data_IF_621357005954
#
_entry.id   IF_621357005954
#
_cell.length_a   1.000
_cell.length_b   1.000
_cell.length_c   1.000
_cell.angle_alpha   90.00
_cell.angle_beta   90.00
_cell.angle_gamma   90.00
#
_symmetry.space_group_name_H-M   'P 1'
#
loop_
_entity.id
_entity.type
_entity.pdbx_description
1 polymer ?
#
# COMPACT_ATOMS: atom_id res chain seq x y z
N UNK A 1 -34.09 35.88 7.90
CA UNK A 1 -33.83 34.47 8.02
C UNK A 1 -32.23 34.36 7.14
N UNK A 2 -31.46 34.66 8.67
CA UNK A 2 -30.25 34.08 7.94
C UNK A 2 -29.38 32.77 7.95
N UNK A 3 -29.80 32.04 7.20
CA UNK A 3 -29.16 30.52 7.16
C UNK A 3 -27.80 30.46 7.92
N UNK A 4 -27.37 29.96 9.23
CA UNK A 4 -25.89 29.55 9.41
C UNK A 4 -25.90 28.19 8.41
N UNK A 5 -24.68 28.51 7.63
CA UNK A 5 -23.92 27.71 6.79
C UNK A 5 -23.03 27.39 7.89
N UNK A 6 -23.82 25.85 8.48
CA UNK A 6 -22.83 25.27 9.25
C UNK A 6 -21.13 24.82 8.58
N UNK A 7 -20.33 25.61 9.74
CA UNK A 7 -19.09 25.50 9.70
C UNK A 7 -18.36 24.01 10.15
N UNK A 8 -18.10 23.53 8.61
CA UNK A 8 -17.66 21.99 8.75
C UNK A 8 -16.52 22.00 9.70
N UNK A 9 -16.43 21.56 10.98
CA UNK A 9 -15.51 21.39 11.81
C UNK A 9 -14.51 20.50 11.25
N UNK A 10 -13.43 21.14 10.72
CA UNK A 10 -11.91 20.60 10.15
C UNK A 10 -11.56 19.89 11.54
N UNK A 11 -11.56 18.48 11.61
CA UNK A 11 -11.15 17.78 12.51
C UNK A 11 -9.43 17.74 13.09
N UNK A 12 -8.74 18.06 11.48
CA UNK A 12 -7.35 18.02 12.07
C UNK A 12 -6.85 19.13 11.25
N UNK A 13 -5.84 19.77 11.58
CA UNK A 13 -5.22 20.77 10.93
C UNK A 13 -4.49 20.52 9.73
N UNK A 14 -4.71 21.75 8.83
CA UNK A 14 -4.47 21.22 7.22
C UNK A 14 -2.84 20.53 6.91
N UNK A 15 -2.05 21.02 8.15
CA UNK A 15 -0.75 20.52 8.22
C UNK A 15 -0.23 19.20 8.91
N UNK A 16 -1.39 18.80 9.50
CA UNK A 16 -1.24 17.48 10.20
C UNK A 16 -1.68 16.58 9.56
N UNK A 17 -2.92 16.61 8.22
CA UNK A 17 -3.25 15.80 7.35
C UNK A 17 -2.23 15.85 5.98
N UNK A 18 -1.64 16.83 5.76
CA UNK A 18 -0.30 16.72 4.83
C UNK A 18 1.06 16.03 5.17
N UNK A 19 1.35 15.71 6.64
CA UNK A 19 2.47 15.56 6.95
C UNK A 19 2.14 13.86 6.99
N UNK A 20 0.78 13.70 7.71
CA UNK A 20 0.82 12.06 7.49
C UNK A 20 0.01 11.42 5.86
N UNK A 21 -0.55 12.07 5.38
CA UNK A 21 -0.12 11.50 3.73
C UNK A 21 1.14 11.67 3.24
N UNK A 22 2.28 12.83 3.26
CA UNK A 22 3.96 12.13 3.39
C UNK A 22 3.93 11.25 3.93
N UNK A 23 3.94 10.95 4.56
CA UNK A 23 4.70 9.67 5.82
C UNK A 23 3.93 8.64 4.99
N UNK A 24 2.93 8.72 5.29
CA UNK A 24 2.17 6.99 4.87
C UNK A 24 2.77 6.63 3.21
N UNK A 25 3.05 7.62 2.17
CA UNK A 25 3.42 7.15 1.13
C UNK A 25 4.69 7.47 1.32
N UNK A 26 5.52 7.59 2.04
CA UNK A 26 7.39 7.45 1.99
C UNK A 26 7.30 6.50 2.31
N UNK A 27 6.59 5.51 3.81
CA UNK A 27 6.27 4.30 3.75
C UNK A 27 6.24 2.87 3.22
N UNK A 28 5.31 3.24 2.39
CA UNK A 28 4.65 2.55 1.09
C UNK A 28 5.83 2.76 -0.10
N UNK A 29 6.02 3.62 -0.47
CA UNK A 29 7.43 3.37 -1.62
C UNK A 29 8.61 2.83 -0.80
N UNK A 30 9.52 3.04 0.33
CA UNK A 30 10.00 2.09 0.56
C UNK A 30 9.72 0.82 1.08
N UNK A 31 8.74 0.35 1.07
CA UNK A 31 8.26 -1.22 1.28
C UNK A 31 8.12 -2.01 0.02
N UNK A 32 7.89 -0.73 -1.21
CA UNK A 32 8.42 -1.29 -2.75
C UNK A 32 9.56 -1.64 -2.97
N UNK A 33 10.63 -0.52 -2.32
CA UNK A 33 12.06 -0.56 -2.99
C UNK A 33 12.61 -1.76 -2.30
N UNK A 34 11.97 -2.25 -1.30
CA UNK A 34 12.88 -2.73 -0.40
C UNK A 34 12.17 -4.82 -0.72
N UNK A 35 11.14 -4.25 -0.93
CA UNK A 35 10.58 -6.04 -1.85
C UNK A 35 11.32 -5.71 -3.40
N UNK A 36 11.35 -5.44 -4.24
CA UNK A 36 11.92 -5.23 -5.05
C UNK A 36 12.98 -5.49 -5.25
N UNK A 37 14.42 -5.26 -3.99
CA UNK A 37 15.37 -5.40 -4.07
C UNK A 37 15.37 -7.10 -3.63
N UNK A 38 14.94 -7.00 -2.76
CA UNK A 38 14.75 -8.75 -1.82
C UNK A 38 13.83 -9.74 -2.76
N UNK A 39 12.85 -9.23 -3.85
CA UNK A 39 12.79 -10.33 -4.94
C UNK A 39 13.64 -10.31 -6.05
N UNK A 40 15.02 -9.68 -5.88
CA UNK A 40 15.81 -10.16 -7.16
C UNK A 40 17.32 -10.82 -6.10
N UNK A 41 17.37 -10.44 -4.62
CA UNK A 41 18.67 -10.56 -3.99
C UNK A 41 18.11 -11.79 -3.10
N UNK A 42 17.00 -12.04 -2.25
CA UNK A 42 16.90 -12.37 -1.17
C UNK A 42 15.71 -13.73 -1.62
N UNK A 43 14.63 -13.65 -2.23
CA UNK A 43 13.76 -14.71 -2.25
C UNK A 43 14.01 -15.74 -3.47
N UNK A 44 14.42 -15.14 -4.66
CA UNK A 44 15.34 -16.50 -5.28
C UNK A 44 15.36 -17.51 -4.97
N UNK A 45 16.54 -17.17 -3.23
CA UNK A 45 17.48 -18.14 -2.78
C UNK A 45 16.45 -19.16 -1.83
N UNK A 46 15.51 -18.33 -1.04
CA UNK A 46 14.73 -18.62 0.37
C UNK A 46 13.43 -19.67 -0.53
N UNK A 47 13.01 -18.54 -1.56
CA UNK A 47 10.90 -19.23 -1.25
C UNK A 47 10.83 -20.17 -2.68
N UNK A 48 12.10 -20.07 -3.22
CA UNK A 48 11.72 -20.83 -4.59
C UNK A 48 12.90 -22.14 -4.71
N UNK A 49 12.59 -22.89 -5.39
CA UNK A 49 13.35 -24.28 -5.89
C UNK A 49 14.53 -23.98 -6.21
N UNK A 50 15.85 -24.70 -6.10
CA UNK A 50 17.11 -24.98 -6.32
C UNK A 50 17.38 -25.74 -7.56
N UNK A 51 18.48 -24.97 -8.58
CA UNK A 51 18.82 -25.63 -9.97
C UNK A 51 18.65 -24.76 -11.04
N UNK A 52 17.73 -23.65 -10.94
CA UNK A 52 17.73 -22.80 -11.96
C UNK A 52 17.60 -20.75 -11.16
N UNK A 53 18.82 -20.30 -11.36
CA UNK A 53 18.75 -19.02 -10.47
C UNK A 53 17.85 -17.93 -11.77
N UNK A 54 18.38 -18.11 -12.54
CA UNK A 54 17.08 -17.49 -13.71
C UNK A 54 16.07 -17.62 -13.87
N UNK A 55 15.32 -18.66 -13.21
CA UNK A 55 13.99 -18.96 -13.44
C UNK A 55 13.68 -18.78 -11.70
N UNK A 56 14.42 -18.87 -10.97
CA UNK A 56 14.15 -18.86 -9.66
C UNK A 56 13.58 -17.10 -9.38
N UNK A 57 14.64 -16.20 -10.08
CA UNK A 57 14.45 -14.72 -10.27
C UNK A 57 13.58 -14.68 -10.66
N UNK A 58 13.14 -15.11 -12.09
CA UNK A 58 11.97 -14.53 -12.92
C UNK A 58 10.71 -15.20 -12.17
N UNK A 59 10.46 -15.70 -11.43
CA UNK A 59 9.52 -16.49 -10.38
C UNK A 59 9.25 -15.57 -9.69
N UNK A 60 10.50 -15.27 -8.93
CA UNK A 60 10.03 -14.50 -7.80
C UNK A 60 9.85 -12.83 -8.08
N UNK A 61 10.14 -12.00 -9.10
CA UNK A 61 9.82 -11.08 -10.14
C UNK A 61 8.60 -11.09 -9.88
N UNK A 62 7.67 -12.31 -10.73
CA UNK A 62 6.19 -12.35 -10.77
C UNK A 62 5.47 -12.41 -9.45
N UNK A 63 5.94 -12.86 -8.62
CA UNK A 63 4.90 -12.71 -7.46
C UNK A 63 4.96 -11.32 -6.83
N UNK A 64 6.33 -10.38 -7.26
CA UNK A 64 6.10 -8.76 -7.03
C UNK A 64 5.36 -8.41 -8.05
N UNK A 65 5.01 -8.61 -9.26
CA UNK A 65 4.13 -8.37 -10.00
C UNK A 65 2.68 -9.01 -9.91
N UNK A 66 2.42 -9.46 -8.83
CA UNK A 66 0.90 -10.07 -8.59
C UNK A 66 0.03 -8.90 -7.56
N UNK A 67 0.97 -8.23 -6.66
CA UNK A 67 0.65 -7.00 -5.90
C UNK A 67 0.29 -6.14 -7.44
N UNK A 68 0.73 -5.48 -8.29
CA UNK A 68 -0.23 -4.90 -8.92
C UNK A 68 -1.07 -4.97 -9.89
N UNK A 69 -1.46 -6.02 -10.27
CA UNK A 69 -2.43 -6.71 -10.35
C UNK A 69 -3.84 -6.69 -9.67
N UNK A 70 -3.65 -6.69 -8.30
CA UNK A 70 -4.42 -6.89 -7.17
C UNK A 70 -4.75 -5.43 -6.71
N UNK A 71 -3.97 -4.32 -7.16
CA UNK A 71 -4.55 -3.07 -6.66
C UNK A 71 -6.07 -2.40 -7.33
N UNK A 72 -6.69 -2.80 -8.58
CA UNK A 72 -6.98 -1.94 -8.79
C UNK A 72 -8.15 -2.66 -8.27
N UNK A 73 -8.36 -4.27 -8.31
CA UNK A 73 -9.17 -4.37 -7.10
C UNK A 73 -9.43 -4.58 -5.79
N UNK A 74 -8.28 -4.25 -4.94
CA UNK A 74 -8.34 -3.61 -3.61
C UNK A 74 -9.09 -2.31 -3.81
N UNK A 75 -8.59 -1.10 -5.26
CA UNK A 75 -9.16 -0.02 -4.90
C UNK A 75 -10.98 0.19 -5.13
N UNK A 76 -11.46 -0.95 -5.61
CA UNK A 76 -12.91 -1.10 -5.88
C UNK A 76 -13.13 -1.97 -4.53
N UNK A 77 -13.18 -2.62 -4.13
CA UNK A 77 -13.38 -3.11 -2.68
C UNK A 77 -13.16 -2.46 -2.05
N UNK A 78 -12.04 -1.43 -1.47
CA UNK A 78 -11.86 -0.40 -0.44
C UNK A 78 -12.74 0.38 -0.48
N UNK A 79 -12.68 1.01 -1.82
CA UNK A 79 -13.62 2.12 -2.15
C UNK A 79 -15.08 1.84 -2.21
N UNK A 80 -15.99 0.63 -2.44
CA UNK A 80 -17.01 0.25 -1.92
C UNK A 80 -17.71 0.10 -0.83
N UNK A 81 -16.63 -0.15 -0.15
CA UNK A 81 -16.83 -0.32 1.43
C UNK A 81 -17.01 1.47 1.97
N UNK A 82 -15.49 1.62 1.58
CA UNK A 82 -15.45 3.22 2.08
C UNK A 82 -16.47 3.98 2.06
N UNK A 83 -17.16 4.25 1.22
CA UNK A 83 -18.72 4.75 0.47
C UNK A 83 -19.75 4.11 1.76
N UNK A 84 -19.69 3.20 2.16
CA UNK A 84 -21.01 2.52 3.11
C UNK A 84 -20.50 2.28 4.72
N UNK A 85 -19.10 2.39 5.02
CA UNK A 85 -18.31 2.58 6.60
C UNK A 85 -18.04 3.56 7.12
N UNK A 86 -17.48 4.41 5.69
CA UNK A 86 -17.01 5.14 6.22
C UNK A 86 -15.48 5.17 5.86
N UNK A 87 -14.86 6.47 5.76
CA UNK A 87 -13.44 6.41 4.83
C UNK A 87 -12.30 6.37 5.53
N UNK A 88 -12.76 6.36 7.02
CA UNK A 88 -11.61 6.13 8.13
C UNK A 88 -11.47 4.49 8.21
N UNK A 89 -12.36 4.30 8.32
CA UNK A 89 -12.73 2.81 9.03
C UNK A 89 -11.58 1.57 8.00
N UNK A 90 -11.92 2.06 6.27
CA UNK A 90 -11.35 1.45 5.31
C UNK A 90 -9.75 1.90 5.20
N UNK A 91 -9.93 3.15 5.24
CA UNK A 91 -8.14 2.80 5.49
C UNK A 91 -7.25 2.38 6.28
N UNK A 92 -8.32 2.37 7.68
CA UNK A 92 -7.30 1.65 8.70
C UNK A 92 -7.44 0.22 8.19
N UNK A 93 -8.40 -0.20 7.29
CA UNK A 93 -8.83 -1.80 7.40
C UNK A 93 -7.47 -2.27 6.00
N UNK A 94 -7.52 -1.01 5.06
CA UNK A 94 -6.62 -1.03 3.95
C UNK A 94 -4.86 -1.43 4.38
N UNK A 95 -4.00 -0.60 5.83
CA UNK A 95 -3.41 -0.32 6.05
C UNK A 95 -2.78 -1.32 6.97
N UNK A 96 -4.17 -2.13 7.63
CA UNK A 96 -3.55 -3.36 8.51
C UNK A 96 -3.41 -4.60 7.55
N UNK A 97 -3.93 -4.28 6.06
CA UNK A 97 -3.98 -5.22 5.44
C UNK A 97 -2.83 -5.66 4.56
N UNK A 98 -2.54 -4.39 4.18
CA UNK A 98 -0.85 -4.33 3.71
C UNK A 98 0.02 -4.68 4.38
N UNK A 99 0.14 -3.95 6.16
CA UNK A 99 0.86 -4.11 7.14
C UNK A 99 1.58 -5.85 7.34
N UNK A 100 -0.03 -6.73 7.62
CA UNK A 100 0.14 -7.50 8.39
C UNK A 100 0.36 -8.36 6.94
N UNK A 101 0.22 -8.33 5.67
CA UNK A 101 1.16 -8.94 4.74
C UNK A 101 2.21 -9.26 4.80
N UNK A 102 3.06 -8.07 5.04
CA UNK A 102 4.63 -7.34 4.75
C UNK A 102 5.02 -8.35 6.71
N UNK A 103 4.15 -8.46 7.46
CA UNK A 103 4.69 -8.87 8.41
C UNK A 103 5.01 -10.71 8.12
N UNK A 104 3.83 -10.88 7.83
CA UNK A 104 3.51 -12.45 7.23
C UNK A 104 4.94 -12.81 6.31
N UNK A 105 5.30 -11.81 5.50
CA UNK A 105 6.28 -12.08 4.21
C UNK A 105 7.67 -12.25 5.13
N UNK A 106 7.76 -11.64 5.97
CA UNK A 106 9.12 -11.81 7.16
C UNK A 106 8.76 -13.09 8.09
N UNK A 107 8.03 -13.30 8.69
CA UNK A 107 7.47 -14.57 9.19
C UNK A 107 7.76 -16.07 8.26
N UNK A 108 7.48 -15.75 6.62
CA UNK A 108 7.09 -17.34 6.26
C UNK A 108 8.43 -18.28 5.98
N UNK A 109 8.04 -19.57 6.24
CA UNK A 109 9.64 -20.59 5.89
C UNK A 109 9.90 -20.75 4.87
N UNK A 110 11.16 -20.90 4.52
CA UNK A 110 11.81 -21.24 3.41
C UNK A 110 11.44 -22.11 2.63
N UNK A 111 11.48 -22.47 1.42
CA UNK A 111 11.24 -23.71 0.55
C UNK A 111 12.08 -24.66 0.98
N UNK A 112 13.54 -25.08 2.14
CA UNK A 112 13.67 -25.96 2.34
C UNK A 112 13.12 -26.54 3.60
N UNK A 113 12.13 -25.77 4.17
CA UNK A 113 11.28 -26.08 5.11
C UNK A 113 9.56 -26.78 4.78
N UNK A 114 9.14 -25.91 3.93
CA UNK A 114 7.43 -26.13 3.12
C UNK A 114 7.35 -26.13 1.78
N UNK A 115 8.61 -26.69 0.87
CA UNK A 115 8.94 -27.27 -0.15
C UNK A 115 8.08 -25.40 -0.75
N UNK A 116 6.97 -26.59 -1.83
CA UNK A 116 6.36 -25.42 -2.97
C UNK A 116 5.10 -24.84 -2.34
N UNK A 117 5.06 -25.03 -1.03
CA UNK A 117 4.38 -24.12 0.08
C UNK A 117 4.31 -22.61 0.34
N UNK A 118 5.71 -22.04 0.23
CA UNK A 118 6.62 -21.30 0.49
C UNK A 118 6.07 -20.51 -0.83
N UNK A 119 6.72 -20.39 -2.01
CA UNK A 119 6.37 -19.64 -3.03
C UNK A 119 4.49 -19.45 -3.30
N UNK A 120 3.97 -19.90 -2.92
CA UNK A 120 2.40 -20.06 -2.56
C UNK A 120 1.73 -19.11 -1.72
N UNK A 121 2.57 -19.20 -0.19
CA UNK A 121 2.22 -18.12 0.79
C UNK A 121 3.07 -16.92 0.32
N UNK A 122 4.29 -17.15 -0.31
CA UNK A 122 4.64 -15.45 -0.37
C UNK A 122 3.80 -14.36 -1.49
N UNK A 123 3.41 -15.66 -2.71
CA UNK A 123 2.36 -14.91 -3.80
C UNK A 123 0.85 -14.40 -3.02
N UNK A 124 0.29 -15.58 -2.27
CA UNK A 124 -0.86 -14.87 -1.32
C UNK A 124 -0.36 -13.74 -0.56
N UNK A 125 0.48 -13.58 0.09
CA UNK A 125 0.99 -12.11 1.02
C UNK A 125 1.03 -11.05 0.16
N UNK A 126 1.36 -11.12 -1.06
CA UNK A 126 1.76 -10.16 -2.47
C UNK A 126 0.39 -10.15 -2.78
N UNK A 127 -0.44 -10.87 -2.77
CA UNK A 127 -2.09 -10.28 -3.29
C UNK A 127 -2.53 -9.48 -2.26
N UNK A 128 -2.54 -9.90 -0.81
CA UNK A 128 -2.95 -9.00 0.26
C UNK A 128 -2.44 -7.40 0.60
N UNK A 129 -0.98 -6.99 -0.02
CA UNK A 129 -0.56 -6.39 0.56
C UNK A 129 -0.92 -5.32 -1.15
N UNK A 130 -0.85 -5.81 -2.16
CA UNK A 130 -1.45 -5.38 -3.68
C UNK A 130 -2.66 -4.93 -2.97
N UNK A 131 -3.96 -5.69 -2.44
CA UNK A 131 -5.00 -5.24 -2.37
C UNK A 131 -5.39 -3.96 -0.91
N UNK A 132 -4.59 -4.02 -0.01
CA UNK A 132 -4.71 -3.04 1.06
C UNK A 132 -3.99 -1.77 0.34
N UNK A 133 -2.89 -1.68 -0.83
CA UNK A 133 -2.08 -0.64 -1.70
C UNK A 133 -3.32 -0.10 -2.13
N UNK A 134 -4.12 -0.67 -3.26
CA UNK A 134 -5.26 -0.42 -4.00
C UNK A 134 -5.85 0.55 -3.08
N UNK A 135 -6.42 0.31 -2.08
CA UNK A 135 -7.38 1.05 -0.89
C UNK A 135 -6.49 2.37 -0.47
N UNK A 136 -5.64 2.16 -0.33
CA UNK A 136 -4.72 3.65 0.41
C UNK A 136 -4.53 4.68 -0.86
N UNK A 137 -3.83 4.69 -1.87
CA UNK A 137 -3.91 5.42 -2.87
C UNK A 137 -4.84 7.01 -3.04
N UNK A 138 -5.76 6.16 -3.26
CA UNK A 138 -7.45 7.11 -3.60
C UNK A 138 -7.68 7.59 -2.13
N UNK A 139 -7.61 7.09 -1.20
CA UNK A 139 -8.01 7.79 0.31
C UNK A 139 -6.57 8.93 0.68
N UNK A 140 -5.43 8.86 0.27
CA UNK A 140 -4.50 9.75 0.78
C UNK A 140 -4.86 10.87 -0.08
N UNK A 141 -4.85 10.89 -1.56
CA UNK A 141 -5.00 11.99 -2.34
C UNK A 141 -6.02 12.54 -2.13
N UNK A 142 -6.64 11.77 -1.84
CA UNK A 142 -8.47 12.70 -1.78
C UNK A 142 -8.62 13.18 -0.10
N UNK A 143 -8.32 12.71 0.75
CA UNK A 143 -8.15 13.14 2.09
C UNK A 143 -7.12 14.83 2.17
N UNK A 144 -5.96 14.87 1.26
CA UNK A 144 -5.47 15.70 1.18
C UNK A 144 -5.88 17.09 0.70
N UNK A 145 -6.54 16.64 -0.59
CA UNK A 145 -6.99 17.86 -1.54
C UNK A 145 -8.61 18.07 -0.28
N UNK A 146 -9.48 17.33 -0.20
CA UNK A 146 -10.75 17.69 0.90
C UNK A 146 -10.26 18.46 2.10
N UNK A 147 -9.34 18.64 2.55
CA UNK A 147 -8.75 19.63 3.70
C UNK A 147 -7.99 20.44 3.14
N UNK A 148 -7.75 20.69 1.78
CA UNK A 148 -7.07 22.09 1.35
C UNK A 148 -7.82 23.26 1.60
N UNK A 149 -7.02 24.09 1.66
CA UNK A 149 -7.48 25.59 2.05
C UNK A 149 -8.03 25.80 0.58
N UNK A 150 -9.35 26.94 -0.24
CA UNK A 150 -9.35 26.97 -1.10
C UNK A 150 -8.52 27.57 -1.99
N UNK A 151 -8.31 26.69 -2.94
CA UNK A 151 -7.37 27.61 -4.00
C UNK A 151 -5.59 26.46 -4.35
N UNK A 152 -5.96 26.07 -3.07
CA UNK A 152 -4.38 25.07 -3.07
C UNK A 152 -4.84 23.61 -2.86
N UNK A 153 -6.05 23.72 -3.47
CA UNK A 153 -6.27 21.69 -3.94
C UNK A 153 -4.82 21.01 -4.60
N UNK A 154 -4.54 21.82 -5.43
CA UNK A 154 -3.58 20.52 -6.68
C UNK A 154 -2.25 20.94 -6.00
N UNK A 155 -2.09 22.06 -4.68
CA UNK A 155 -0.77 22.04 -4.20
C UNK A 155 -0.86 20.76 -3.08
N UNK A 156 -1.80 20.60 -2.30
CA UNK A 156 -2.13 19.53 -1.57
C UNK A 156 -1.79 18.12 -1.69
N UNK A 157 -3.04 18.03 -2.84
CA UNK A 157 -2.69 16.76 -3.96
C UNK A 157 -1.62 16.58 -4.61
N UNK A 158 -0.41 17.16 -4.62
CA UNK A 158 0.94 16.67 -4.70
C UNK A 158 1.93 16.37 -3.28
N UNK A 159 1.59 16.70 -1.96
CA UNK A 159 2.33 16.19 -1.16
C UNK A 159 2.55 14.94 -1.35
N UNK A 160 1.63 13.81 -1.38
CA UNK A 160 1.69 12.60 -1.20
C UNK A 160 2.45 12.09 -2.59
N UNK A 161 2.96 12.79 -3.84
CA UNK A 161 3.69 12.28 -4.67
C UNK A 161 5.53 12.56 -4.05
N UNK A 162 5.63 13.28 -3.19
CA UNK A 162 6.84 13.44 -2.66
C UNK A 162 7.47 11.97 -1.77
N UNK A 163 6.28 11.55 -1.35
CA UNK A 163 6.65 10.04 -1.26
C UNK A 163 7.63 9.35 -1.85
N UNK A 164 7.60 9.49 -3.16
CA UNK A 164 8.45 8.64 -4.28
C UNK A 164 9.86 8.59 -3.50
N UNK A 165 10.71 9.60 -4.23
CA UNK A 165 11.70 10.36 -3.55
C UNK A 165 12.24 10.13 -2.52
N UNK A 166 11.47 10.03 -1.28
CA UNK A 166 11.84 10.26 -0.07
C UNK A 166 11.76 8.60 0.70
N UNK A 167 11.07 7.63 -0.20
CA UNK A 167 10.97 6.21 0.16
C UNK A 167 12.24 5.47 -0.23
N UNK A 168 13.16 5.96 -1.30
CA UNK A 168 14.04 5.59 -2.17
C UNK A 168 15.29 5.85 -1.11
#
# INVERSE_FOLDING_TARGET
MTGDLGTHRQVNSPGQVLFASLIGTTIEFFDFYIYGTAAVLVFPKLFFPPGNATAATLQSLATFALAFFARPIGSALFGHFGDRIGRKATLVAALLTMGLSTVAIGLLPTYASIGIAAPALLALCRLGQGLGLGGEWGGAVLLATENAPRGKESLYGMFPQFGLPLGF
#
